data_IF_666917738958
#
_entry.id   IF_666917738958
#
_cell.length_a   1.000
_cell.length_b   1.000
_cell.length_c   1.000
_cell.angle_alpha   90.00
_cell.angle_beta   90.00
_cell.angle_gamma   90.00
#
_symmetry.space_group_name_H-M   'P 1'
#
loop_
_entity.id
_entity.type
_entity.pdbx_description
1 polymer ?
#
# COMPACT_ATOMS: atom_id res chain seq x y z
N UNK A 1 -29.69 -46.73 64.58
CA UNK A 1 -29.95 -45.20 63.88
C UNK A 1 -28.90 -44.54 64.49
N UNK A 2 -27.86 -44.21 62.96
CA UNK A 2 -27.78 -43.51 62.28
C UNK A 2 -27.72 -42.00 62.35
N UNK A 3 -26.91 -41.60 62.67
CA UNK A 3 -26.43 -40.00 61.86
C UNK A 3 -24.98 -39.61 62.63
N UNK A 4 -23.63 -39.92 61.81
CA UNK A 4 -23.38 -38.90 60.77
C UNK A 4 -24.12 -37.30 60.87
N UNK A 5 -23.37 -36.64 60.56
CA UNK A 5 -21.55 -35.94 60.17
C UNK A 5 -20.79 -35.38 60.32
N UNK A 6 -19.48 -34.56 59.95
CA UNK A 6 -19.04 -33.38 60.88
C UNK A 6 -19.06 -32.50 59.97
N UNK A 7 -19.26 -31.11 60.48
CA UNK A 7 -19.65 -29.67 59.45
C UNK A 7 -18.05 -29.27 59.31
N UNK A 8 -17.88 -29.40 57.56
CA UNK A 8 -16.88 -28.59 57.75
C UNK A 8 -16.33 -26.91 57.60
N UNK A 9 -15.64 -26.55 57.83
CA UNK A 9 -15.01 -25.03 57.27
C UNK A 9 -15.13 -24.86 56.10
N UNK A 10 -15.80 -23.40 55.58
CA UNK A 10 -15.14 -22.55 54.55
C UNK A 10 -13.41 -22.63 54.12
N UNK A 11 -13.16 -23.23 52.95
CA UNK A 11 -12.05 -22.90 52.44
C UNK A 11 -12.47 -22.56 51.72
N UNK A 12 -11.29 -21.30 51.02
CA UNK A 12 -10.83 -20.46 49.87
C UNK A 12 -12.10 -19.53 49.68
N UNK A 13 -11.70 -18.35 49.35
CA UNK A 13 -11.74 -16.93 48.68
C UNK A 13 -10.54 -16.82 48.25
N UNK A 14 -10.40 -17.26 47.18
CA UNK A 14 -9.70 -16.67 46.04
C UNK A 14 -10.55 -16.37 44.94
N UNK A 15 -11.30 -15.33 45.01
CA UNK A 15 -11.82 -15.02 43.61
C UNK A 15 -10.75 -14.33 42.65
N UNK A 16 -10.19 -15.31 41.71
CA UNK A 16 -9.14 -14.84 40.18
C UNK A 16 -9.79 -13.13 40.40
N UNK A 17 -8.54 -12.07 40.22
CA UNK A 17 -9.02 -11.28 39.62
C UNK A 17 -8.54 -11.52 37.61
N UNK A 18 -9.46 -12.14 36.81
CA UNK A 18 -9.36 -12.16 35.26
C UNK A 18 -10.40 -11.95 35.19
N UNK A 19 -10.66 -10.59 34.85
CA UNK A 19 -11.64 -9.91 34.05
C UNK A 19 -11.61 -8.81 33.08
N UNK A 20 -10.48 -8.67 32.76
CA UNK A 20 -10.00 -7.06 32.00
C UNK A 20 -9.22 -7.19 31.18
N UNK A 21 -9.35 -8.53 30.46
CA UNK A 21 -8.56 -7.91 28.90
C UNK A 21 -9.09 -8.81 27.76
N UNK A 22 -10.64 -8.59 27.60
CA UNK A 22 -11.25 -8.98 26.31
C UNK A 22 -12.03 -7.84 25.85
N UNK A 23 -11.83 -6.51 26.17
CA UNK A 23 -12.79 -5.52 25.58
C UNK A 23 -12.33 -4.73 24.61
N UNK A 24 -11.00 -4.99 24.02
CA UNK A 24 -10.36 -4.26 22.91
C UNK A 24 -9.88 -4.89 21.70
N UNK A 25 -10.50 -5.48 21.55
CA UNK A 25 -10.67 -6.38 19.90
C UNK A 25 -11.63 -5.54 18.86
N UNK A 26 -13.05 -5.50 19.44
CA UNK A 26 -14.16 -5.36 18.28
C UNK A 26 -13.75 -4.19 17.78
N UNK A 27 -13.35 -3.07 18.34
CA UNK A 27 -13.61 -1.55 17.82
C UNK A 27 -12.58 -1.53 16.88
N UNK A 28 -11.18 -2.12 16.97
CA UNK A 28 -10.23 -1.55 16.31
C UNK A 28 -10.52 -2.24 14.22
N UNK A 29 -11.29 -3.43 14.23
CA UNK A 29 -11.31 -3.71 13.21
C UNK A 29 -12.46 -3.02 12.54
N UNK A 30 -13.13 -2.81 13.12
CA UNK A 30 -14.53 -1.42 12.50
C UNK A 30 -13.69 0.10 12.48
N UNK A 31 -12.75 0.52 12.57
CA UNK A 31 -12.17 2.00 12.12
C UNK A 31 -11.35 1.92 10.59
N UNK A 32 -10.65 0.31 10.67
CA UNK A 32 -9.81 0.36 9.46
C UNK A 32 -11.10 0.22 8.18
N UNK A 33 -12.33 -0.94 8.56
CA UNK A 33 -13.38 -0.85 7.73
C UNK A 33 -14.00 0.24 6.94
N UNK A 34 -14.59 0.89 8.33
CA UNK A 34 -15.32 2.32 7.50
C UNK A 34 -14.16 3.42 6.78
N UNK A 35 -13.06 3.18 6.92
CA UNK A 35 -12.10 4.26 5.99
C UNK A 35 -12.04 3.08 4.64
N UNK A 36 -12.25 1.94 4.57
CA UNK A 36 -12.31 1.31 3.03
C UNK A 36 -13.28 1.39 2.64
N UNK A 37 -14.57 1.49 3.01
CA UNK A 37 -15.96 1.54 3.33
C UNK A 37 -16.01 2.92 2.24
N UNK A 38 -15.90 4.34 3.08
CA UNK A 38 -15.92 5.23 2.18
C UNK A 38 -14.40 5.44 0.98
N UNK A 39 -13.77 4.62 1.42
CA UNK A 39 -12.99 4.97 -0.10
C UNK A 39 -13.43 4.17 -0.90
N UNK A 40 -14.26 3.14 -1.06
CA UNK A 40 -14.79 2.22 -2.15
C UNK A 40 -15.87 2.86 -2.72
N UNK A 41 -16.48 3.95 -1.83
CA UNK A 41 -17.66 4.69 -1.95
C UNK A 41 -17.53 6.06 -2.70
N UNK A 42 -16.33 6.48 -2.95
CA UNK A 42 -15.53 7.53 -3.35
C UNK A 42 -15.54 8.62 -2.22
N UNK A 43 -16.02 8.60 -1.22
CA UNK A 43 -16.30 9.73 0.04
C UNK A 43 -14.32 9.63 0.14
N UNK A 44 -14.18 10.19 0.03
CA UNK A 44 -12.61 10.27 -0.20
C UNK A 44 -12.37 11.36 0.92
N UNK A 45 -12.99 12.33 1.23
CA UNK A 45 -12.83 13.66 2.13
C UNK A 45 -13.26 13.17 3.83
N UNK A 46 -14.44 12.17 3.55
CA UNK A 46 -14.71 11.47 4.66
C UNK A 46 -13.84 10.49 5.36
N UNK A 47 -13.41 9.55 4.51
CA UNK A 47 -12.45 8.85 4.36
C UNK A 47 -10.98 9.35 4.99
N UNK A 48 -10.62 10.49 4.86
CA UNK A 48 -9.38 11.26 5.01
C UNK A 48 -9.98 11.90 6.17
N UNK A 49 -10.62 12.26 6.76
CA UNK A 49 -11.20 12.80 8.23
C UNK A 49 -11.14 11.86 9.16
N UNK A 50 -12.30 10.47 8.58
CA UNK A 50 -11.65 9.45 9.43
C UNK A 50 -10.51 8.74 9.65
N UNK A 51 -9.95 8.41 8.70
CA UNK A 51 -8.52 8.05 8.85
C UNK A 51 -7.54 9.38 9.85
N UNK A 52 -7.69 10.41 9.60
CA UNK A 52 -7.19 11.52 10.60
C UNK A 52 -7.62 11.14 12.33
N UNK A 53 -8.41 11.38 12.12
CA UNK A 53 -9.23 11.33 13.86
C UNK A 53 -8.80 9.76 14.60
N UNK A 54 -8.97 8.57 13.89
CA UNK A 54 -7.83 7.78 14.24
C UNK A 54 -6.37 7.56 14.27
N UNK A 55 -5.64 8.88 13.51
CA UNK A 55 -4.52 8.85 14.01
C UNK A 55 -4.23 10.09 14.87
N UNK A 56 -4.84 10.65 15.02
CA UNK A 56 -4.77 11.89 16.29
C UNK A 56 -4.66 11.03 17.74
N UNK A 57 -5.30 9.71 18.05
CA UNK A 57 -4.86 9.45 18.79
C UNK A 57 -3.71 8.00 18.91
N UNK A 58 -3.88 7.59 17.94
CA UNK A 58 -3.12 6.42 17.58
C UNK A 58 -1.76 6.58 16.05
N UNK A 59 -1.07 7.86 16.45
CA UNK A 59 0.10 8.69 15.48
C UNK A 59 1.13 7.81 14.94
N UNK A 60 1.30 6.76 15.17
CA UNK A 60 2.25 5.29 14.77
C UNK A 60 1.30 4.35 14.28
N UNK A 61 0.20 4.24 13.77
CA UNK A 61 -0.74 3.01 13.29
C UNK A 61 -0.21 2.95 11.58
N UNK A 62 0.59 1.64 11.29
CA UNK A 62 1.14 1.57 10.05
C UNK A 62 -0.02 1.52 9.25
N UNK A 63 -0.62 0.71 9.56
CA UNK A 63 -2.24 0.09 8.85
C UNK A 63 -3.02 1.79 8.24
N UNK A 64 -3.29 2.15 9.22
CA UNK A 64 -4.25 3.75 8.80
C UNK A 64 -3.04 4.85 8.15
N UNK A 65 -2.24 4.67 8.48
CA UNK A 65 -1.08 5.55 8.02
C UNK A 65 -0.88 5.00 6.26
N UNK A 66 -0.86 3.93 6.27
CA UNK A 66 -0.77 3.27 4.58
C UNK A 66 -2.71 3.77 4.27
N UNK A 67 -3.47 3.30 4.78
CA UNK A 67 -5.15 3.86 4.11
C UNK A 67 -5.07 5.06 4.19
N UNK A 68 -4.52 6.40 4.52
CA UNK A 68 -4.58 7.51 4.45
C UNK A 68 -3.70 8.01 3.25
N UNK A 69 -3.14 7.39 3.18
CA UNK A 69 -2.16 7.04 1.65
C UNK A 69 -2.55 6.70 0.74
N UNK A 70 -3.61 5.97 0.84
CA UNK A 70 -4.41 4.93 -0.41
C UNK A 70 -5.46 5.98 -0.43
N UNK A 71 -6.17 6.49 0.47
CA UNK A 71 -7.46 7.82 0.16
C UNK A 71 -6.82 8.72 -0.34
N UNK A 72 -5.32 9.64 0.16
CA UNK A 72 -4.95 11.19 -0.65
C UNK A 72 -4.80 10.65 -2.04
N UNK A 73 -4.33 8.93 -2.28
CA UNK A 73 -3.59 8.51 -4.14
C UNK A 73 -5.48 8.79 -4.59
N UNK A 74 -6.07 8.34 -3.91
CA UNK A 74 -7.81 8.03 -4.65
C UNK A 74 -8.51 9.31 -4.87
N UNK A 75 -8.04 10.30 -4.40
CA UNK A 75 -8.47 11.96 -4.28
C UNK A 75 -8.09 12.80 -4.88
N UNK A 76 -6.42 12.26 -5.52
CA UNK A 76 -5.73 13.29 -6.93
C UNK A 76 -4.93 13.68 -5.68
N UNK A 77 -4.98 13.87 -4.51
CA UNK A 77 -4.05 14.62 -3.69
C UNK A 77 -2.22 13.62 -3.34
N UNK A 78 -1.62 13.84 -4.77
CA UNK A 78 -0.36 13.07 -4.66
C UNK A 78 0.96 13.26 -4.25
N UNK A 79 1.24 14.74 -4.06
CA UNK A 79 1.96 15.20 -3.14
C UNK A 79 1.85 14.73 -1.65
N UNK A 80 0.65 14.85 -1.09
CA UNK A 80 0.41 14.35 0.61
C UNK A 80 0.65 12.78 0.52
N UNK A 81 -0.47 12.20 -0.42
CA UNK A 81 0.21 10.35 -0.93
C UNK A 81 1.69 10.37 -0.62
N UNK A 82 2.16 10.93 -1.01
CA UNK A 82 4.01 11.06 -1.20
C UNK A 82 4.92 11.16 -0.17
N UNK A 83 4.18 11.96 0.55
CA UNK A 83 5.15 12.92 1.86
C UNK A 83 4.60 11.61 2.82
N UNK A 84 3.10 11.09 2.99
CA UNK A 84 2.72 9.79 3.98
C UNK A 84 3.31 8.51 3.87
N UNK A 85 3.30 8.11 2.34
CA UNK A 85 4.16 6.83 2.39
C UNK A 85 5.79 6.91 2.20
N UNK A 86 6.52 8.08 2.12
CA UNK A 86 8.12 8.10 2.16
C UNK A 86 7.85 8.20 4.02
N UNK A 87 7.33 8.85 4.30
CA UNK A 87 7.63 9.18 5.91
C UNK A 87 6.88 7.43 7.07
N UNK A 88 6.00 6.51 5.94
CA UNK A 88 5.86 5.18 6.50
C UNK A 88 6.84 4.31 6.18
N UNK A 89 7.56 4.69 4.86
CA UNK A 89 8.81 3.51 4.54
C UNK A 89 9.85 3.86 5.57
N UNK A 90 10.16 5.32 5.93
CA UNK A 90 11.74 5.60 6.82
C UNK A 90 10.84 5.15 8.05
N UNK A 91 9.80 5.25 8.88
CA UNK A 91 9.49 4.30 10.09
C UNK A 91 9.08 2.98 10.16
N UNK A 92 8.95 2.17 9.06
CA UNK A 92 8.81 1.15 8.58
C UNK A 92 8.94 0.66 7.04
N UNK A 93 10.55 0.34 7.53
CA UNK A 93 11.44 -0.23 6.76
C UNK A 93 10.93 -1.60 5.91
N UNK A 94 9.94 -2.51 6.61
CA UNK A 94 10.24 -3.59 6.09
C UNK A 94 9.02 -3.79 5.23
N UNK A 95 7.90 -2.70 5.33
CA UNK A 95 6.99 -2.82 4.63
C UNK A 95 6.91 -3.00 3.39
N UNK A 96 6.26 -3.53 2.11
CA UNK A 96 6.93 -3.43 0.90
C UNK A 96 5.65 -2.72 0.30
N UNK A 97 4.30 -2.53 0.77
CA UNK A 97 3.49 -2.23 0.17
C UNK A 97 3.85 -0.48 0.35
N UNK A 98 4.04 0.37 0.70
CA UNK A 98 4.48 1.45 0.74
C UNK A 98 5.18 2.05 0.25
N UNK A 99 6.52 1.09 -0.34
CA UNK A 99 7.33 1.48 -1.46
C UNK A 99 6.47 0.90 -3.08
N UNK A 100 5.81 0.05 -3.36
CA UNK A 100 5.14 0.02 -4.26
C UNK A 100 4.52 1.27 -4.77
N UNK A 101 3.64 2.06 -3.15
CA UNK A 101 2.68 2.93 -3.87
C UNK A 101 3.34 4.35 -4.20
N UNK A 102 4.32 4.25 -3.46
CA UNK A 102 5.64 5.44 -4.24
C UNK A 102 6.11 5.30 -5.39
N UNK A 103 6.18 4.03 -5.92
CA UNK A 103 6.93 3.74 -7.40
C UNK A 103 5.33 3.88 -8.19
N UNK A 104 4.57 3.58 -7.74
CA UNK A 104 3.16 3.97 -8.67
C UNK A 104 3.17 5.77 -8.94
N UNK A 105 3.37 6.10 -7.72
CA UNK A 105 3.13 7.31 -7.77
C UNK A 105 4.36 8.33 -8.44
N UNK A 106 5.15 8.18 -8.31
CA UNK A 106 6.39 8.72 -9.21
C UNK A 106 6.32 8.22 -10.65
N UNK A 107 6.09 6.98 -10.60
CA UNK A 107 5.57 6.43 -12.01
C UNK A 107 4.73 7.21 -13.13
N UNK A 108 3.49 7.80 -12.65
CA UNK A 108 2.29 8.65 -12.89
C UNK A 108 3.13 10.17 -13.11
N UNK A 109 4.36 10.37 -12.56
CA UNK A 109 4.91 11.68 -12.64
C UNK A 109 6.17 11.85 -13.82
N UNK A 110 6.16 10.35 -14.29
CA UNK A 110 7.35 10.57 -15.19
C UNK A 110 8.84 9.67 -14.50
N UNK A 111 8.75 9.95 -12.91
CA UNK A 111 9.88 10.06 -12.44
C UNK A 111 10.38 8.52 -12.21
N UNK A 112 11.02 7.84 -13.31
CA UNK A 112 11.21 6.46 -13.20
C UNK A 112 11.98 5.79 -12.39
N UNK A 113 13.29 6.59 -12.57
CA UNK A 113 14.47 6.21 -11.70
C UNK A 113 13.78 5.90 -10.40
N UNK A 114 13.07 6.82 -9.67
CA UNK A 114 13.04 7.03 -8.48
C UNK A 114 11.61 5.54 -7.91
N UNK A 115 10.79 5.47 -9.51
CA UNK A 115 10.13 4.53 -8.98
C UNK A 115 10.50 3.25 -8.99
N UNK A 116 11.91 3.07 -9.85
CA UNK A 116 12.70 1.71 -10.06
C UNK A 116 13.35 1.19 -8.55
N UNK A 117 13.45 3.15 -8.00
CA UNK A 117 14.32 2.30 -6.72
C UNK A 117 13.55 2.04 -5.73
N UNK A 118 12.74 2.60 -6.12
CA UNK A 118 11.02 2.12 -4.90
C UNK A 118 11.00 0.67 -4.96
N UNK A 119 10.09 0.20 -6.18
CA UNK A 119 9.97 -1.00 -6.34
C UNK A 119 10.88 -2.21 -5.85
N UNK A 120 12.33 -1.74 -5.84
CA UNK A 120 13.47 -2.53 -5.97
C UNK A 120 13.45 -2.48 -4.34
N UNK A 121 13.47 -1.71 -3.64
CA UNK A 121 13.09 -1.58 -2.18
C UNK A 121 11.97 -2.79 -1.60
N UNK A 122 10.74 -2.73 -2.32
CA UNK A 122 9.62 -3.61 -2.27
C UNK A 122 10.19 -4.95 -2.40
N UNK A 123 10.88 -5.30 -3.53
CA UNK A 123 11.37 -6.35 -3.43
C UNK A 123 12.24 -6.85 -2.82
N UNK A 124 12.95 -6.30 -2.40
CA UNK A 124 14.18 -6.20 -1.23
C UNK A 124 13.07 -6.88 -0.18
N UNK A 125 12.42 -6.41 0.19
CA UNK A 125 11.61 -6.51 1.85
C UNK A 125 10.31 -8.04 1.65
N UNK A 126 10.20 -7.99 0.56
CA UNK A 126 9.22 -9.23 -0.01
C UNK A 126 9.55 -9.29 -1.16
N UNK A 127 10.79 -10.35 -1.50
CA UNK A 127 10.46 -11.23 -3.02
C UNK A 127 9.82 -11.73 -3.94
N UNK A 128 8.80 -12.23 -3.13
CA UNK A 128 7.95 -12.93 -3.78
C UNK A 128 6.59 -12.17 -3.86
N UNK A 129 7.11 -10.65 -3.68
CA UNK A 129 5.86 -9.39 -3.91
C UNK A 129 5.15 -9.55 -5.66
N UNK A 130 4.68 -10.05 -5.86
CA UNK A 130 4.24 -10.52 -7.84
C UNK A 130 4.07 -8.96 -8.23
N UNK A 131 3.44 -8.61 -7.77
CA UNK A 131 2.77 -6.83 -8.50
C UNK A 131 3.83 -5.93 -8.11
N UNK A 132 4.95 -5.66 -7.35
CA UNK A 132 6.26 -4.85 -7.42
C UNK A 132 7.45 -6.07 -8.78
N UNK A 133 7.23 -6.61 -8.87
CA UNK A 133 7.87 -7.52 -10.31
C UNK A 133 7.02 -7.12 -11.65
N UNK A 134 6.03 -6.69 -11.50
CA UNK A 134 4.97 -6.56 -12.19
C UNK A 134 5.22 -5.26 -12.93
N UNK A 135 5.02 -4.05 -11.62
CA UNK A 135 5.26 -2.58 -11.95
C UNK A 135 6.75 -2.40 -12.17
N UNK A 136 8.33 -2.98 -12.03
CA UNK A 136 9.09 -2.96 -12.40
C UNK A 136 9.14 -3.39 -13.77
N UNK A 137 8.81 -3.98 -14.17
CA UNK A 137 8.76 -4.30 -15.76
C UNK A 137 8.81 -3.28 -16.51
N UNK A 138 7.08 -2.84 -16.19
CA UNK A 138 6.46 -1.71 -16.98
C UNK A 138 7.81 -0.21 -16.44
N UNK A 139 7.80 -0.09 -15.05
CA UNK A 139 9.40 0.91 -15.02
C UNK A 139 10.76 0.77 -16.36
N UNK A 140 11.15 -0.41 -16.40
CA UNK A 140 12.16 -1.04 -17.14
C UNK A 140 11.43 -0.41 -18.37
N UNK A 141 10.55 -0.95 -19.25
CA UNK A 141 9.77 -0.56 -19.78
C UNK A 141 9.99 0.73 -21.21
N UNK A 142 9.31 1.51 -19.75
CA UNK A 142 9.37 3.18 -19.74
C UNK A 142 10.90 3.87 -19.85
N UNK A 143 11.98 3.16 -19.02
CA UNK A 143 13.01 3.87 -19.18
C UNK A 143 13.72 3.21 -20.25
N UNK A 144 13.65 2.32 -21.14
CA UNK A 144 14.07 1.94 -22.25
C UNK A 144 13.43 2.91 -23.14
N UNK A 145 11.76 3.09 -23.16
CA UNK A 145 11.31 4.29 -24.53
C UNK A 145 12.23 5.51 -23.86
N UNK A 146 12.83 6.14 -23.08
CA UNK A 146 13.14 7.39 -22.68
C UNK A 146 14.90 6.75 -23.17
N UNK A 147 15.35 6.13 -23.30
CA UNK A 147 17.13 5.84 -23.74
C UNK A 147 16.83 6.33 -24.94
N UNK A 148 15.97 5.24 -25.93
CA UNK A 148 15.44 4.93 -27.27
C UNK A 148 15.50 5.95 -27.90
N UNK A 149 14.34 6.92 -27.05
CA UNK A 149 13.91 8.75 -27.57
C UNK A 149 15.17 9.36 -27.34
N UNK A 150 16.31 9.35 -26.51
CA UNK A 150 17.35 10.10 -26.17
C UNK A 150 18.50 9.35 -27.49
N UNK A 151 18.25 8.24 -27.48
CA UNK A 151 19.52 8.14 -29.00
C UNK A 151 18.92 8.60 -30.23
N UNK A 152 17.56 8.76 -30.87
CA UNK A 152 17.19 9.25 -31.37
C UNK A 152 17.12 10.33 -32.03
N UNK A 153 17.18 11.48 -30.74
CA UNK A 153 17.51 13.39 -30.47
C UNK A 153 18.71 13.04 -30.95
N UNK A 154 19.95 12.36 -30.55
CA UNK A 154 21.16 12.76 -30.68
C UNK A 154 21.90 12.18 -32.34
N UNK A 155 21.31 11.33 -32.63
CA UNK A 155 20.99 10.34 -34.34
C UNK A 155 20.00 10.12 -34.50
N UNK A 156 19.47 10.98 -35.60
CA UNK A 156 17.90 10.39 -36.22
C UNK A 156 17.99 9.74 -37.44
N UNK A 157 19.49 8.92 -37.24
CA UNK A 157 19.18 8.02 -38.70
C UNK A 157 19.53 6.68 -37.92
N UNK A 158 19.43 6.53 -37.14
CA UNK A 158 19.54 5.29 -36.32
C UNK A 158 18.49 4.89 -36.42
N UNK A 159 18.03 3.66 -37.56
CA UNK A 159 17.12 2.90 -38.05
C UNK A 159 16.77 1.69 -37.04
N UNK A 160 17.70 1.00 -36.35
CA UNK A 160 17.57 0.01 -35.35
C UNK A 160 16.60 0.50 -34.03
N UNK A 161 16.57 1.59 -33.65
CA UNK A 161 15.60 1.84 -32.40
C UNK A 161 14.24 2.49 -32.86
N UNK A 162 13.80 2.75 -33.77
CA UNK A 162 12.56 2.72 -34.43
C UNK A 162 11.25 1.77 -33.91
N UNK A 163 11.89 0.77 -34.43
CA UNK A 163 10.95 -0.58 -34.40
C UNK A 163 10.74 -1.24 -32.87
N UNK A 164 11.75 -1.03 -32.20
CA UNK A 164 12.24 -1.30 -30.40
C UNK A 164 11.17 0.30 -29.69
N UNK A 165 11.24 1.17 -30.11
CA UNK A 165 10.64 2.58 -29.10
C UNK A 165 8.78 1.96 -30.13
N UNK A 166 8.55 1.55 -31.14
CA UNK A 166 7.45 1.26 -31.64
C UNK A 166 6.87 0.04 -30.67
N UNK A 167 7.13 -1.32 -30.16
CA UNK A 167 6.95 -2.31 -29.66
C UNK A 167 6.81 -1.67 -28.22
N UNK A 168 7.12 -1.10 -27.54
CA UNK A 168 7.50 -0.75 -26.14
C UNK A 168 5.92 0.54 -26.09
N UNK A 169 5.94 1.34 -26.88
CA UNK A 169 4.29 2.08 -27.20
C UNK A 169 3.19 1.35 -27.23
N UNK A 170 3.09 0.21 -27.85
CA UNK A 170 2.03 -0.67 -28.11
C UNK A 170 2.12 -1.71 -26.96
N UNK A 171 3.09 -1.59 -26.31
CA UNK A 171 2.39 -2.31 -25.04
C UNK A 171 1.94 -1.63 -24.37
N UNK A 172 1.97 -0.24 -23.78
CA UNK A 172 0.99 0.27 -22.88
C UNK A 172 -0.08 0.88 -23.78
N UNK A 173 -0.15 1.00 -25.30
CA UNK A 173 -1.57 1.36 -25.77
C UNK A 173 -2.68 0.79 -24.96
N UNK A 174 -3.69 1.32 -25.09
CA UNK A 174 -5.11 1.11 -24.68
C UNK A 174 -5.55 0.07 -25.79
N UNK A 175 -6.00 -1.01 -25.01
CA UNK A 175 -6.55 -2.33 -25.93
C UNK A 175 -7.55 -1.58 -26.78
N UNK A 176 -7.74 -1.42 -28.21
CA UNK A 176 -8.50 -1.17 -28.57
C UNK A 176 -8.67 -0.57 -29.84
N UNK A 177 -8.73 -1.64 -31.39
CA UNK A 177 -8.90 -1.05 -32.52
C UNK A 177 -7.90 -1.84 -33.17
N UNK A 178 -7.57 -3.01 -33.21
CA UNK A 178 -6.62 -3.89 -34.15
C UNK A 178 -6.82 -5.21 -34.54
N UNK A 179 -7.44 -6.04 -33.68
CA UNK A 179 -7.77 -7.51 -34.15
C UNK A 179 -8.97 -7.43 -35.26
N UNK A 180 -8.94 -7.22 -36.49
CA UNK A 180 -9.80 -8.29 -37.41
C UNK A 180 -9.40 -9.32 -37.86
N UNK A 181 -10.46 -10.60 -37.58
CA UNK A 181 -10.08 -11.57 -37.39
C UNK A 181 -8.96 -12.15 -39.12
#
# INVERSE_FOLDING_TARGET
>A
MSHARPFRPPALRLLALAAVLAAALPARADDYADVDQLLRSGRHVEALAKADQYLAAKPRDPQMRFLKGVVQTSAGRTQEAIATFTKLTEDYPELPEPYNNLAVLYAGQGQFDKARAALEMAIRTNPGYATAHENLGDVYAKLASQAYSKALQLDAANTGVQPKLALIRELFAPAGKGARP
#
